data_IF_672080169658
#
_entry.id   IF_672080169658
#
_cell.length_a   1.000
_cell.length_b   1.000
_cell.length_c   1.000
_cell.angle_alpha   90.00
_cell.angle_beta   90.00
_cell.angle_gamma   90.00
#
_symmetry.space_group_name_H-M   'P 1'
#
loop_
_entity.id
_entity.type
_entity.pdbx_description
1 polymer ?
#
# COMPACT_ATOMS: atom_id res chain seq x y z
N UNK A 1 6.39 6.04 -11.57
CA UNK A 1 5.08 5.30 -11.21
C UNK A 1 4.39 4.39 -12.43
N UNK A 2 3.82 3.32 -12.15
CA UNK A 2 3.51 2.37 -13.74
C UNK A 2 2.10 2.94 -13.53
N UNK A 3 1.43 3.44 -14.44
CA UNK A 3 0.16 3.54 -14.50
C UNK A 3 -0.93 2.37 -14.67
N UNK A 4 -0.89 1.34 -15.34
CA UNK A 4 -1.52 0.58 -15.46
C UNK A 4 -1.85 -0.26 -14.11
N UNK A 5 -0.57 -0.58 -13.08
CA UNK A 5 -0.19 -0.88 -11.86
C UNK A 5 -1.34 0.03 -10.66
N UNK A 6 -0.82 1.49 -10.84
CA UNK A 6 -1.89 2.26 -10.63
C UNK A 6 -3.19 1.92 -10.80
N UNK A 7 -3.94 2.00 -11.81
CA UNK A 7 -5.37 1.91 -12.16
C UNK A 7 -6.20 0.29 -11.40
N UNK A 8 -5.09 -0.43 -11.63
CA UNK A 8 -5.19 -2.06 -10.60
C UNK A 8 -5.78 -1.66 -9.56
N UNK A 9 -4.71 -0.83 -9.07
CA UNK A 9 -4.65 -0.44 -7.50
C UNK A 9 -5.80 -0.22 -6.91
N UNK A 10 -6.32 1.08 -7.54
CA UNK A 10 -7.50 2.03 -7.61
C UNK A 10 -8.57 0.80 -7.77
N UNK A 11 -8.97 -0.10 -8.97
CA UNK A 11 -9.93 -0.47 -9.17
C UNK A 11 -9.80 -1.86 -8.07
N UNK A 12 -8.57 -2.67 -7.55
CA UNK A 12 -8.94 -3.38 -6.77
C UNK A 12 -9.21 -3.07 -4.84
N UNK A 13 -8.71 -2.08 -4.80
CA UNK A 13 -8.62 -1.85 -3.56
C UNK A 13 -9.58 -0.58 -3.09
N UNK A 14 -9.90 0.25 -4.27
CA UNK A 14 -10.90 1.35 -3.66
C UNK A 14 -12.13 1.12 -4.11
N UNK A 15 -12.24 0.86 -5.51
CA UNK A 15 -13.67 0.37 -6.29
C UNK A 15 -14.27 -0.94 -5.63
N UNK A 16 -13.58 -1.98 -5.67
CA UNK A 16 -13.73 -3.27 -5.25
C UNK A 16 -13.86 -3.78 -3.76
N UNK A 17 -12.85 -2.47 -3.26
CA UNK A 17 -12.86 -2.39 -1.66
C UNK A 17 -12.18 -3.64 -1.42
N UNK A 18 -10.93 -4.48 -1.63
CA UNK A 18 -10.24 -5.46 -1.51
C UNK A 18 -9.38 -5.10 -0.52
N UNK A 19 -8.68 -5.49 0.61
CA UNK A 19 -7.46 -5.49 1.13
C UNK A 19 -6.12 -5.26 0.71
N UNK A 20 -5.43 -4.71 0.28
CA UNK A 20 -3.89 -4.48 -0.27
C UNK A 20 -3.40 -5.27 0.20
N UNK A 21 -3.14 -6.46 1.17
CA UNK A 21 -2.40 -7.25 1.26
C UNK A 21 -3.01 -8.42 0.15
N UNK A 22 -4.03 -8.74 0.23
CA UNK A 22 -4.74 -9.61 -0.88
C UNK A 22 -4.50 -9.27 -2.54
N UNK A 23 -4.56 -7.88 -2.64
CA UNK A 23 -3.63 -7.25 -3.59
C UNK A 23 -2.64 -7.94 -4.14
N UNK A 24 -1.37 -7.35 -3.31
CA UNK A 24 -0.49 -7.82 -3.02
C UNK A 24 0.19 -9.49 -3.47
N UNK A 25 -0.81 -10.32 -3.16
CA UNK A 25 -0.88 -11.69 -3.07
C UNK A 25 -1.20 -12.16 -4.90
N UNK A 26 -2.13 -11.56 -5.10
CA UNK A 26 -2.49 -11.70 -6.66
C UNK A 26 -1.73 -10.69 -7.69
N UNK A 27 -0.95 -9.85 -7.69
CA UNK A 27 0.20 -9.73 -8.00
C UNK A 27 1.50 -10.27 -7.89
N UNK A 28 1.82 -11.03 -7.06
CA UNK A 28 3.11 -12.07 -7.07
C UNK A 28 2.22 -12.98 -7.41
N UNK A 29 1.19 -13.75 -7.65
CA UNK A 29 0.56 -15.09 -7.83
C UNK A 29 0.57 -14.39 -9.55
N UNK A 30 1.24 -13.21 -10.27
CA UNK A 30 0.96 -13.35 -12.06
C UNK A 30 -0.59 -13.43 -11.96
N UNK A 31 -1.77 -13.08 -11.29
CA UNK A 31 -2.82 -13.08 -12.36
C UNK A 31 -3.39 -11.79 -13.31
N UNK A 32 -2.87 -10.83 -13.01
CA UNK A 32 -2.80 -9.69 -13.88
C UNK A 32 -1.77 -9.69 -14.96
N UNK A 33 -0.82 -10.73 -15.11
CA UNK A 33 0.75 -10.37 -15.71
C UNK A 33 1.85 -9.95 -14.45
N UNK A 34 2.81 -10.09 -15.21
CA UNK A 34 4.47 -10.30 -14.37
C UNK A 34 4.70 -8.48 -14.27
N UNK A 35 4.67 -8.29 -13.23
CA UNK A 35 5.09 -6.76 -13.09
C UNK A 35 6.55 -6.79 -12.67
N UNK A 36 7.56 -5.93 -13.08
CA UNK A 36 9.05 -5.68 -12.46
C UNK A 36 8.77 -5.44 -10.97
N UNK A 37 9.83 -5.98 -9.79
CA UNK A 37 10.12 -5.87 -8.35
C UNK A 37 9.79 -4.38 -7.68
N UNK A 38 10.53 -3.60 -8.94
CA UNK A 38 10.70 -2.07 -8.65
C UNK A 38 9.74 -1.14 -8.75
N UNK A 39 8.71 -1.63 -9.56
CA UNK A 39 7.00 -1.27 -9.95
C UNK A 39 6.19 -1.14 -8.86
N UNK A 40 6.34 -2.40 -8.20
CA UNK A 40 5.39 -2.92 -6.80
C UNK A 40 5.87 -2.24 -5.86
N UNK A 41 7.11 -2.26 -5.62
CA UNK A 41 7.72 -1.49 -4.08
C UNK A 41 7.34 -0.30 -4.53
N UNK A 42 7.67 0.84 -5.49
CA UNK A 42 7.18 2.00 -5.98
C UNK A 42 5.89 2.34 -5.92
N UNK A 43 5.06 1.50 -6.52
CA UNK A 43 3.69 1.46 -5.67
C UNK A 43 3.27 1.50 -4.29
N UNK A 44 3.55 0.40 -3.69
CA UNK A 44 3.55 0.53 -2.53
C UNK A 44 3.70 1.56 -1.44
N UNK A 45 4.93 2.19 -1.84
CA UNK A 45 5.24 3.56 -1.18
C UNK A 45 4.54 5.11 -1.62
N UNK A 46 4.47 5.00 -2.72
CA UNK A 46 3.14 6.06 -3.26
C UNK A 46 1.89 5.86 -2.44
N UNK A 47 1.09 4.51 -1.87
CA UNK A 47 0.26 4.42 -1.53
C UNK A 47 0.48 4.60 0.09
N UNK A 48 1.23 4.21 0.63
CA UNK A 48 1.75 4.55 2.25
C UNK A 48 1.67 5.92 2.04
N UNK A 49 2.54 6.59 1.14
CA UNK A 49 2.61 8.34 1.72
C UNK A 49 1.48 9.04 1.53
N UNK A 50 0.42 8.73 0.44
CA UNK A 50 -1.10 8.68 0.65
C UNK A 50 -2.00 8.45 1.46
N UNK A 51 -1.94 7.54 2.69
CA UNK A 51 -2.63 6.60 3.78
C UNK A 51 -1.74 8.08 4.40
N UNK A 52 -0.40 7.86 4.50
CA UNK A 52 0.22 9.04 5.72
C UNK A 52 -0.03 10.57 5.32
N UNK A 53 -0.30 11.05 4.92
CA UNK A 53 -0.94 12.28 4.07
C UNK A 53 -2.27 12.19 4.57
N UNK A 54 -3.45 11.38 4.41
CA UNK A 54 -4.45 11.48 4.73
C UNK A 54 -5.54 11.68 6.26
N UNK A 55 -3.98 11.08 6.61
CA UNK A 55 -4.25 10.58 8.19
C UNK A 55 -3.48 11.92 8.58
N UNK A 56 -2.71 12.91 8.21
CA UNK A 56 -2.77 14.05 8.79
C UNK A 56 -3.35 15.17 8.22
N UNK A 57 -4.35 14.67 7.10
CA UNK A 57 -5.53 16.04 6.30
C UNK A 57 -6.18 15.23 7.70
N UNK A 58 -6.69 14.39 7.92
CA UNK A 58 -7.70 13.91 9.39
C UNK A 58 -7.70 13.89 10.59
N UNK A 59 -6.04 14.57 11.19
CA UNK A 59 -5.98 14.77 12.60
C UNK A 59 -6.58 16.26 12.53
N UNK A 60 -6.37 16.75 11.56
CA UNK A 60 -6.49 18.34 11.61
C UNK A 60 -8.44 18.82 11.79
N UNK A 61 -9.11 17.83 11.70
CA UNK A 61 -10.47 17.71 11.78
C UNK A 61 -10.74 18.59 13.18
N UNK A 62 -10.11 17.60 14.60
CA UNK A 62 -10.31 17.88 15.70
C UNK A 62 -9.41 16.93 16.83
N UNK A 63 -9.41 17.52 17.68
CA UNK A 63 -8.54 16.92 18.87
C UNK A 63 -8.17 15.28 19.17
N UNK A 64 -9.28 15.09 19.07
CA UNK A 64 -9.70 13.35 18.76
C UNK A 64 -8.72 12.55 18.14
N UNK A 65 -8.98 13.32 16.61
CA UNK A 65 -8.31 12.85 15.46
C UNK A 65 -6.49 12.77 15.72
N UNK A 66 -6.20 14.15 16.17
CA UNK A 66 -4.77 14.36 16.52
C UNK A 66 -4.05 13.39 17.20
N UNK A 67 -5.01 13.07 18.64
CA UNK A 67 -4.49 12.19 19.40
C UNK A 67 -4.22 10.76 19.06
N UNK A 68 -5.15 10.29 17.91
CA UNK A 68 -4.36 8.96 17.17
C UNK A 68 -3.67 9.02 16.23
N UNK A 69 -3.14 10.15 15.83
CA UNK A 69 -3.04 10.16 14.41
C UNK A 69 -1.58 9.50 14.46
N UNK A 70 -0.91 9.49 15.48
CA UNK A 70 0.78 8.93 15.47
C UNK A 70 0.69 7.49 15.56
N UNK A 71 -0.18 6.92 16.86
CA UNK A 71 -0.69 5.78 16.59
C UNK A 71 -1.21 4.95 15.04
N UNK A 72 -1.70 5.55 14.67
CA UNK A 72 -2.56 5.17 13.25
C UNK A 72 -1.59 5.16 12.11
N UNK A 73 -0.59 6.05 12.28
CA UNK A 73 0.62 6.43 11.14
C UNK A 73 1.70 5.23 11.40
N UNK A 74 2.33 4.81 12.47
CA UNK A 74 3.03 4.11 13.06
C UNK A 74 2.31 2.38 13.03
N UNK A 75 1.01 2.14 12.92
CA UNK A 75 0.51 0.77 12.38
C UNK A 75 0.42 1.24 10.94
N UNK A 76 0.38 1.93 10.54
CA UNK A 76 0.27 2.11 8.84
C UNK A 76 1.75 1.64 8.07
N UNK A 77 2.50 2.39 8.87
CA UNK A 77 4.16 1.97 8.89
C UNK A 77 4.83 0.68 8.81
N UNK A 78 4.29 -0.05 9.50
CA UNK A 78 4.39 -1.13 9.93
C UNK A 78 3.67 -2.35 8.90
N UNK A 79 2.42 -2.23 8.86
CA UNK A 79 1.57 -2.82 8.07
C UNK A 79 2.39 -2.74 6.26
N UNK A 80 2.54 -1.54 5.65
CA UNK A 80 3.57 -1.02 4.46
C UNK A 80 4.69 -1.75 4.77
N UNK A 81 5.66 -2.13 5.35
CA UNK A 81 6.70 -2.69 5.86
C UNK A 81 7.08 -4.29 5.50
N UNK A 82 5.54 -4.64 6.07
CA UNK A 82 5.44 -6.23 6.06
C UNK A 82 5.03 -6.10 4.68
N UNK A 83 4.46 -5.67 3.94
CA UNK A 83 3.87 -6.22 2.51
C UNK A 83 5.20 -5.39 1.49
N UNK A 84 5.94 -4.80 1.99
CA UNK A 84 7.26 -4.42 1.54
C UNK A 84 8.37 -5.82 1.26
N UNK A 85 8.33 -6.20 2.45
CA UNK A 85 9.34 -7.52 2.97
C UNK A 85 9.03 -8.58 2.10
N UNK A 86 7.13 -8.73 2.02
CA UNK A 86 6.85 -9.64 1.41
C UNK A 86 7.13 -10.16 -0.29
N UNK A 87 7.09 -8.48 -0.47
CA UNK A 87 7.61 -8.33 -1.95
C UNK A 87 8.96 -9.00 -2.24
N UNK A 88 9.44 -8.25 -1.36
CA UNK A 88 11.40 -8.69 -1.28
C UNK A 88 11.81 -10.20 -1.58
N UNK A 89 10.80 -10.72 -0.59
CA UNK A 89 11.36 -11.82 -0.21
C UNK A 89 10.97 -12.67 -1.70
N UNK A 90 10.00 -12.56 -2.28
CA UNK A 90 9.35 -13.06 -3.23
C UNK A 90 9.95 -13.02 -4.76
N UNK A 91 10.76 -12.35 -4.64
CA UNK A 91 11.59 -11.47 -5.47
C UNK A 91 13.31 -11.78 -5.27
N UNK A 92 13.44 -12.25 -3.98
CA UNK A 92 14.93 -12.79 -3.55
C UNK A 92 15.17 -14.11 -3.60
N UNK A 93 14.06 -14.87 -4.14
CA UNK A 93 14.16 -16.54 -4.01
C UNK A 93 14.29 -17.00 -5.50
N UNK A 94 15.06 -16.19 -6.24
CA UNK A 94 15.20 -16.31 -7.58
C UNK A 94 16.17 -16.86 -8.04
#
# INVERSE_FOLDING_TARGET
MNEQLWELYQTVCQEEVRPLGEFVERLLAQEWGSYPKADILDLLREIEGQMLSNIQVKAMEGPRFADMADEVSEQTQKEFEALINRVEQAFGTG
#
